data_IF_173319899986
#
_entry.id   IF_173319899986
#
_cell.length_a   1.000
_cell.length_b   1.000
_cell.length_c   1.000
_cell.angle_alpha   90.00
_cell.angle_beta   90.00
_cell.angle_gamma   90.00
#
_symmetry.space_group_name_H-M   'P 1'
#
loop_
_entity.id
_entity.type
_entity.pdbx_description
1 polymer ?
#
# COMPACT_ATOMS: atom_id res chain seq x y z
N UNK A 1 -26.56 3.69 4.35
CA UNK A 1 -26.46 4.02 2.92
C UNK A 1 -25.50 3.02 2.16
N UNK A 2 -25.86 2.05 1.25
CA UNK A 2 -25.83 1.37 0.07
C UNK A 2 -24.19 1.42 -0.60
N UNK A 3 -23.44 0.35 -0.53
CA UNK A 3 -22.00 0.65 -1.25
C UNK A 3 -22.76 0.74 -3.26
N UNK A 4 -22.25 1.52 -3.63
CA UNK A 4 -22.30 2.14 -4.83
C UNK A 4 -22.03 0.91 -5.77
N UNK A 5 -22.29 0.83 -6.79
CA UNK A 5 -22.11 -0.25 -8.32
C UNK A 5 -20.36 0.40 -8.29
N UNK A 6 -19.51 -0.23 -8.78
CA UNK A 6 -17.98 -0.10 -8.95
C UNK A 6 -17.67 -0.54 -10.34
N UNK A 7 -17.84 -1.62 -10.77
CA UNK A 7 -16.99 -2.22 -11.86
C UNK A 7 -18.08 -3.22 -12.46
N UNK A 8 -18.68 -2.91 -13.64
CA UNK A 8 -19.76 -4.47 -14.04
C UNK A 8 -19.01 -5.38 -15.03
N UNK A 9 -18.92 -6.65 -14.78
CA UNK A 9 -17.90 -7.49 -16.09
C UNK A 9 -19.32 -8.23 -16.67
N UNK A 10 -19.29 -7.81 -18.17
CA UNK A 10 -20.20 -8.49 -19.29
C UNK A 10 -19.66 -9.59 -20.33
N UNK A 11 -20.40 -10.46 -20.43
CA UNK A 11 -20.26 -11.53 -21.67
C UNK A 11 -21.30 -10.91 -22.70
N UNK A 12 -20.91 -10.29 -23.56
CA UNK A 12 -21.67 -9.79 -24.50
C UNK A 12 -22.65 -8.40 -24.32
N UNK A 13 -23.85 -8.87 -24.16
CA UNK A 13 -25.15 -7.93 -23.74
C UNK A 13 -25.44 -8.17 -22.36
N UNK A 14 -25.49 -9.58 -21.91
CA UNK A 14 -25.36 -9.99 -20.45
C UNK A 14 -24.37 -9.53 -19.26
N UNK A 15 -24.83 -8.97 -18.21
CA UNK A 15 -24.39 -8.36 -16.88
C UNK A 15 -23.81 -10.07 -16.31
N UNK A 16 -22.64 -10.50 -16.10
CA UNK A 16 -22.00 -11.65 -15.22
C UNK A 16 -21.92 -11.40 -14.15
N UNK A 17 -21.10 -10.32 -13.48
CA UNK A 17 -21.13 -10.02 -12.61
C UNK A 17 -20.80 -8.34 -12.09
N UNK A 18 -21.00 -8.30 -10.44
CA UNK A 18 -21.59 -6.77 -10.32
C UNK A 18 -20.60 -6.37 -9.23
N UNK A 19 -19.84 -5.81 -8.99
CA UNK A 19 -18.67 -5.65 -7.81
C UNK A 19 -19.50 -3.99 -7.46
N UNK A 20 -19.85 -3.94 -6.01
CA UNK A 20 -20.19 -2.47 -5.31
C UNK A 20 -18.63 -2.53 -4.37
N UNK A 21 -18.85 -0.87 -4.23
CA UNK A 21 -17.80 -0.66 -3.52
C UNK A 21 -18.03 0.37 -2.71
N UNK A 22 -17.08 1.13 -2.27
CA UNK A 22 -16.68 2.66 -1.20
C UNK A 22 -15.98 2.97 -1.69
N UNK A 23 -16.09 4.27 -2.30
CA UNK A 23 -14.70 5.47 -2.26
C UNK A 23 -14.91 6.66 -2.14
N UNK A 24 -13.91 7.53 -1.90
CA UNK A 24 -13.98 9.09 -1.88
C UNK A 24 -12.43 9.42 -2.54
N UNK A 25 -13.01 10.88 -3.14
CA UNK A 25 -11.67 11.90 -3.47
C UNK A 25 -11.71 12.58 -2.29
N UNK A 26 -10.60 13.27 -1.77
CA UNK A 26 -10.15 13.98 -1.15
C UNK A 26 -9.22 14.70 -1.73
N UNK A 27 -9.89 16.13 -1.37
CA UNK A 27 -8.06 17.57 -0.58
C UNK A 27 -7.58 18.31 0.41
N UNK A 28 -7.31 18.96 0.95
CA UNK A 28 -6.93 19.46 1.55
C UNK A 28 -8.27 20.48 2.20
N UNK A 29 -9.21 20.50 1.50
CA UNK A 29 -10.38 21.33 1.92
C UNK A 29 -11.50 20.38 2.14
N UNK A 30 -11.27 19.14 2.21
CA UNK A 30 -12.27 18.22 2.70
C UNK A 30 -12.69 17.40 1.42
N UNK A 31 -13.98 16.27 1.24
CA UNK A 31 -14.45 15.42 0.57
C UNK A 31 -14.68 16.35 -0.70
N UNK A 32 -14.37 15.85 -2.00
CA UNK A 32 -14.71 16.54 -3.49
C UNK A 32 -15.91 15.67 -3.96
N UNK A 33 -15.20 14.39 -3.99
CA UNK A 33 -16.40 13.48 -4.53
C UNK A 33 -16.56 12.21 -3.56
N UNK A 34 -17.59 11.03 -3.61
CA UNK A 34 -17.86 10.31 -2.50
C UNK A 34 -18.92 9.15 -3.51
N UNK A 35 -18.41 8.05 -3.12
CA UNK A 35 -19.71 6.82 -3.77
C UNK A 35 -20.55 5.74 -2.62
N UNK A 36 -21.08 5.36 -2.22
CA UNK A 36 -21.51 4.69 -1.31
C UNK A 36 -21.03 5.45 -0.06
N UNK A 37 -20.76 4.34 1.03
CA UNK A 37 -20.59 5.28 2.43
C UNK A 37 -19.31 4.95 2.62
N UNK A 38 -18.87 6.59 2.33
CA UNK A 38 -17.11 7.06 2.59
C UNK A 38 -16.37 6.42 4.06
N UNK A 39 -17.38 6.88 5.22
CA UNK A 39 -17.02 6.82 6.39
C UNK A 39 -17.38 5.03 6.98
N UNK A 40 -16.98 4.22 5.86
CA UNK A 40 -17.23 2.64 6.21
C UNK A 40 -15.61 2.70 6.44
N UNK A 41 -16.02 1.64 7.79
CA UNK A 41 -14.60 1.39 8.22
C UNK A 41 -13.92 -0.11 7.80
N UNK A 42 -12.97 -0.11 7.66
CA UNK A 42 -11.92 -1.35 6.85
C UNK A 42 -10.85 -1.32 7.23
N UNK A 43 -10.14 -2.20 6.95
CA UNK A 43 -9.29 -3.07 6.82
C UNK A 43 -8.39 -2.65 5.50
N UNK A 44 -7.66 -1.13 5.61
CA UNK A 44 -6.80 -1.14 4.34
C UNK A 44 -5.54 -1.96 3.86
N UNK A 45 -5.09 -2.93 5.13
CA UNK A 45 -4.26 -3.86 4.79
C UNK A 45 -2.92 -3.48 4.50
N UNK A 46 -2.33 -4.08 2.62
CA UNK A 46 -1.08 -3.78 2.27
C UNK A 46 -1.53 -2.02 1.56
N UNK A 47 -2.61 -1.65 1.30
CA UNK A 47 -2.61 -0.54 0.32
C UNK A 47 -2.27 0.20 0.72
N UNK A 48 -1.98 0.52 2.42
CA UNK A 48 -1.58 2.00 2.89
C UNK A 48 -0.06 1.85 3.54
N UNK A 49 0.67 0.73 2.50
CA UNK A 49 1.88 1.08 2.63
C UNK A 49 3.01 2.21 2.57
N UNK A 50 2.71 2.42 1.26
CA UNK A 50 3.16 4.16 0.66
C UNK A 50 2.92 5.00 1.75
N UNK A 51 1.78 4.70 2.32
CA UNK A 51 1.47 6.25 3.35
C UNK A 51 2.36 5.86 4.53
N UNK A 52 3.00 4.68 4.92
CA UNK A 52 3.00 4.22 6.16
C UNK A 52 5.19 4.58 5.97
N UNK A 53 5.51 4.51 4.38
CA UNK A 53 6.81 5.09 4.23
C UNK A 53 6.97 6.81 4.07
N UNK A 54 5.87 7.58 4.26
CA UNK A 54 6.04 8.56 4.17
C UNK A 54 6.86 9.50 5.41
N UNK A 55 6.97 8.70 6.81
CA UNK A 55 8.50 9.00 7.35
C UNK A 55 9.51 8.63 7.41
N UNK A 56 9.94 7.73 6.60
CA UNK A 56 11.01 7.10 5.84
C UNK A 56 11.64 8.22 4.99
N UNK A 57 11.01 8.98 4.07
CA UNK A 57 11.29 10.24 3.56
C UNK A 57 11.28 11.05 3.78
N UNK A 58 10.13 11.89 4.68
CA UNK A 58 9.66 13.39 5.31
C UNK A 58 10.59 13.40 6.43
N UNK A 59 11.68 12.72 6.93
CA UNK A 59 12.51 12.70 8.25
C UNK A 59 14.01 12.53 7.52
N UNK A 60 14.06 12.53 6.22
CA UNK A 60 15.36 12.70 5.59
C UNK A 60 15.94 11.60 6.07
N UNK A 61 15.42 10.11 6.79
CA UNK A 61 16.22 8.91 6.46
C UNK A 61 16.46 8.17 5.55
N UNK A 62 15.73 8.45 4.83
CA UNK A 62 15.67 7.32 2.89
C UNK A 62 17.64 8.31 2.75
N UNK A 63 17.33 9.33 2.41
CA UNK A 63 18.75 9.77 1.81
C UNK A 63 19.58 9.85 2.93
N UNK A 64 19.66 9.68 4.39
CA UNK A 64 20.70 10.11 4.73
C UNK A 64 21.32 8.06 4.67
N UNK A 65 20.42 7.51 4.81
CA UNK A 65 20.73 5.99 4.68
C UNK A 65 21.26 5.31 3.62
N UNK A 66 21.02 6.68 2.35
CA UNK A 66 21.49 6.24 0.84
C UNK A 66 20.25 5.27 0.07
N UNK A 67 19.42 5.57 0.33
CA UNK A 67 18.51 4.60 -0.11
C UNK A 67 18.22 4.43 -1.44
N UNK A 68 18.08 3.48 -2.13
CA UNK A 68 17.81 3.30 -3.81
C UNK A 68 16.03 3.58 -3.98
N UNK A 69 16.01 3.90 -4.96
CA UNK A 69 14.86 3.77 -5.58
C UNK A 69 14.14 2.00 -5.24
N UNK A 70 14.67 0.97 -5.57
CA UNK A 70 14.65 -0.35 -5.56
C UNK A 70 14.09 -0.51 -4.01
N UNK A 71 15.26 -0.04 -3.05
CA UNK A 71 14.79 0.11 -1.82
C UNK A 71 13.24 0.77 -1.41
N UNK A 72 13.04 1.89 -1.51
CA UNK A 72 11.98 2.58 -1.34
C UNK A 72 10.85 1.62 -1.49
N UNK A 73 11.32 1.24 -3.00
CA UNK A 73 9.96 0.12 -3.84
C UNK A 73 9.24 -0.61 -2.67
N UNK A 74 10.43 -1.62 -2.42
CA UNK A 74 10.93 -2.74 -1.45
C UNK A 74 9.49 -2.48 0.10
N UNK A 75 9.99 -0.80 0.70
CA UNK A 75 9.22 -0.92 1.73
C UNK A 75 7.85 -0.48 1.34
N UNK A 76 7.44 0.02 -0.22
CA UNK A 76 5.90 0.01 -0.14
C UNK A 76 5.11 -1.39 -0.91
N UNK A 77 6.13 -2.29 -0.86
CA UNK A 77 5.53 -3.63 -1.90
C UNK A 77 5.14 -4.64 -0.35
N UNK A 78 4.27 -5.64 -1.03
CA UNK A 78 4.24 -6.91 -0.45
C UNK A 78 4.89 -7.85 -0.94
N UNK A 79 5.46 -8.36 -0.14
CA UNK A 79 6.03 -9.85 -0.50
C UNK A 79 5.63 -10.85 -0.32
N UNK A 80 6.33 -11.80 -1.05
CA UNK A 80 5.72 -13.17 -1.10
C UNK A 80 7.23 -14.27 -0.41
N UNK A 81 8.04 -13.60 -0.27
CA UNK A 81 8.91 -14.23 0.28
C UNK A 81 10.02 -14.89 -0.58
N UNK A 82 9.87 -14.54 -1.92
CA UNK A 82 10.46 -15.17 -3.23
C UNK A 82 12.05 -14.80 -2.73
N UNK A 83 13.37 -15.60 -3.05
CA UNK A 83 14.07 -15.90 -2.94
C UNK A 83 15.14 -13.81 -3.56
N UNK A 84 14.24 -13.43 -4.39
CA UNK A 84 14.60 -11.70 -4.58
C UNK A 84 14.29 -10.84 -3.69
N UNK A 85 13.24 -11.50 -2.48
CA UNK A 85 12.64 -10.22 -2.21
C UNK A 85 13.84 -10.41 -0.57
N UNK A 86 13.46 -11.58 -0.35
CA UNK A 86 14.74 -11.96 0.61
C UNK A 86 16.42 -11.48 0.70
N UNK A 87 16.74 -11.88 -0.29
CA UNK A 87 17.97 -10.93 -0.99
C UNK A 87 18.18 -9.87 -0.84
N UNK A 88 17.00 -8.82 -1.46
CA UNK A 88 17.20 -7.50 -1.14
C UNK A 88 16.79 -7.05 0.31
N UNK A 89 16.17 -7.82 1.37
CA UNK A 89 15.96 -7.20 2.41
C UNK A 89 16.99 -7.44 3.22
N UNK A 90 17.89 -8.51 3.12
CA UNK A 90 18.97 -9.05 3.39
C UNK A 90 20.42 -8.12 3.57
N UNK A 91 20.32 -7.59 1.88
CA UNK A 91 20.97 -6.77 1.43
C UNK A 91 20.81 -5.45 2.83
N UNK A 92 19.83 -4.73 2.65
CA UNK A 92 19.41 -3.71 2.78
C UNK A 92 19.70 -3.48 4.64
N UNK A 93 19.43 -4.64 5.54
CA UNK A 93 19.67 -4.98 6.83
C UNK A 93 21.22 -4.74 7.32
N UNK A 94 22.15 -5.70 6.35
CA UNK A 94 23.42 -5.82 6.58
C UNK A 94 23.97 -4.45 6.02
N UNK A 95 23.95 -3.42 5.05
CA UNK A 95 23.83 -2.11 4.74
C UNK A 95 23.74 -1.35 5.75
N UNK A 96 22.79 -1.28 6.93
CA UNK A 96 22.22 -0.50 8.05
C UNK A 96 23.22 -1.15 9.31
N UNK A 97 24.32 -2.42 8.68
CA UNK A 97 24.61 -2.97 10.28
C UNK A 97 23.53 -3.82 11.03
N UNK A 98 22.73 -4.40 10.42
CA UNK A 98 21.26 -5.14 10.90
C UNK A 98 21.27 -6.54 10.47
N UNK A 99 20.61 -7.01 11.11
CA UNK A 99 20.25 -8.28 10.56
C UNK A 99 18.64 -8.95 10.80
N UNK A 100 18.35 -9.89 10.76
CA UNK A 100 17.03 -10.82 10.53
C UNK A 100 16.59 -10.60 12.06
N UNK A 101 17.47 -10.78 13.12
CA UNK A 101 17.05 -10.73 14.67
C UNK A 101 17.01 -9.38 15.07
N UNK A 102 17.11 -8.29 14.27
CA UNK A 102 16.65 -6.94 14.43
C UNK A 102 15.21 -7.10 14.40
N UNK A 103 14.46 -7.70 13.28
CA UNK A 103 13.51 -6.90 12.83
C UNK A 103 11.91 -7.73 14.41
N UNK A 104 11.16 -7.04 14.58
CA UNK A 104 10.70 -7.25 15.70
C UNK A 104 8.77 -7.18 15.01
N UNK A 105 8.91 -8.48 13.91
CA UNK A 105 7.37 -8.81 13.26
C UNK A 105 6.96 -9.43 14.57
N UNK A 106 5.55 -9.03 15.07
CA UNK A 106 4.63 -10.34 16.02
C UNK A 106 4.29 -11.58 15.03
#
# INVERSE_FOLDING_TARGET
MRSAEMIELRRGDMRESLHRGHAIICDAHGVVEAWGKPSQIVFPRSSCKMIQALPLIESGAADAAGLTDRQLALACASHSGSAMHVRAVDEWLTGLDMAEGDLRCG
#
